data_IF_776594452367
#
_entry.id   IF_776594452367
#
_cell.length_a   1.000
_cell.length_b   1.000
_cell.length_c   1.000
_cell.angle_alpha   90.00
_cell.angle_beta   90.00
_cell.angle_gamma   90.00
#
_symmetry.space_group_name_H-M   'P 1'
#
loop_
_entity.id
_entity.type
_entity.pdbx_description
1 polymer ?
#
# COMPACT_ATOMS: atom_id res chain seq x y z
N UNK A 1 6.30 -4.81 -6.21
CA UNK A 1 6.66 -5.70 -7.52
C UNK A 1 6.73 -5.14 -8.96
N UNK A 2 7.01 -5.22 -10.12
CA UNK A 2 7.20 -4.64 -11.02
C UNK A 2 5.44 -4.79 -12.17
N UNK A 3 5.13 -3.78 -12.14
CA UNK A 3 3.26 -4.29 -13.05
C UNK A 3 3.96 -3.21 -14.00
N UNK A 4 2.86 -3.88 -15.48
CA UNK A 4 2.90 -3.39 -16.56
C UNK A 4 1.57 -3.38 -17.10
N UNK A 5 0.81 -2.23 -18.08
CA UNK A 5 -0.28 -2.05 -18.17
C UNK A 5 -0.44 -1.94 -19.60
N UNK A 6 -0.68 -2.72 -20.59
CA UNK A 6 -0.91 -2.40 -22.35
C UNK A 6 -1.84 -1.49 -22.18
N UNK A 7 -2.10 -0.81 -23.87
CA UNK A 7 -3.27 0.01 -24.22
C UNK A 7 -3.10 1.00 -23.84
N UNK A 8 -2.92 1.50 -22.53
CA UNK A 8 -3.42 2.93 -21.60
C UNK A 8 -3.11 4.12 -22.62
N UNK A 9 -2.43 4.12 -23.17
CA UNK A 9 -2.02 5.41 -24.57
C UNK A 9 -2.95 4.60 -25.46
N UNK A 10 -4.16 4.99 -26.09
CA UNK A 10 -4.49 4.30 -27.70
C UNK A 10 -4.31 5.42 -29.06
N UNK A 11 -4.80 5.17 -30.00
CA UNK A 11 -4.41 6.37 -31.21
C UNK A 11 -3.68 7.28 -31.07
N UNK A 12 -2.40 6.78 -30.73
CA UNK A 12 -0.83 7.51 -30.63
C UNK A 12 -0.93 8.18 -31.62
N UNK A 13 -0.77 9.15 -32.03
CA UNK A 13 -0.28 10.00 -33.51
C UNK A 13 0.72 10.79 -33.57
N UNK A 14 1.31 10.90 -34.78
CA UNK A 14 2.18 11.93 -34.84
C UNK A 14 2.07 13.07 -35.68
N UNK A 15 0.52 13.37 -36.12
CA UNK A 15 0.16 14.36 -36.95
C UNK A 15 -0.80 13.85 -38.09
N UNK A 16 -1.71 14.84 -38.55
CA UNK A 16 -2.05 14.24 -39.92
C UNK A 16 -2.26 13.80 -41.23
N UNK A 17 -0.73 14.67 -41.29
CA UNK A 17 0.02 14.54 -43.02
C UNK A 17 0.55 13.47 -43.17
N UNK A 18 0.79 13.19 -44.44
CA UNK A 18 1.71 11.76 -44.57
C UNK A 18 3.32 12.12 -44.90
N UNK A 19 3.71 13.06 -44.46
CA UNK A 19 5.17 13.58 -44.10
C UNK A 19 5.65 13.10 -42.83
N UNK A 20 4.85 12.94 -42.39
CA UNK A 20 5.27 12.88 -40.82
C UNK A 20 5.48 10.92 -40.36
N UNK A 21 4.98 10.22 -41.27
CA UNK A 21 4.97 8.80 -41.18
C UNK A 21 6.73 8.24 -40.32
N UNK A 22 7.50 9.13 -40.77
CA UNK A 22 9.19 9.08 -40.15
C UNK A 22 9.28 9.63 -39.21
N UNK A 23 8.53 10.59 -37.96
CA UNK A 23 8.72 10.77 -36.96
C UNK A 23 8.85 9.86 -36.11
N UNK A 24 9.27 10.52 -34.55
CA UNK A 24 9.09 9.64 -33.66
C UNK A 24 8.56 9.90 -32.54
N UNK A 25 7.64 8.94 -31.67
CA UNK A 25 6.97 9.80 -30.18
C UNK A 25 7.60 9.64 -29.15
N UNK A 26 7.53 9.94 -28.20
CA UNK A 26 8.15 9.80 -26.66
C UNK A 26 7.15 10.17 -25.87
N UNK A 27 7.17 9.70 -24.36
CA UNK A 27 6.37 9.82 -23.82
C UNK A 27 6.99 10.43 -22.74
N UNK A 28 6.53 11.36 -21.87
CA UNK A 28 6.69 12.05 -20.11
C UNK A 28 5.88 11.10 -19.11
N UNK A 29 6.08 10.83 -18.46
CA UNK A 29 5.50 10.78 -17.60
C UNK A 29 5.53 11.51 -15.77
N UNK A 30 4.79 12.13 -15.79
CA UNK A 30 5.19 13.44 -14.41
C UNK A 30 3.56 13.34 -13.58
N UNK A 31 4.37 13.33 -12.00
CA UNK A 31 3.57 12.95 -11.13
C UNK A 31 2.58 14.56 -10.67
N UNK A 32 1.30 14.48 -10.90
CA UNK A 32 0.62 15.69 -10.51
C UNK A 32 0.26 15.39 -9.46
N UNK A 33 0.28 14.55 -8.41
CA UNK A 33 -0.45 14.48 -6.66
C UNK A 33 0.06 13.42 -6.54
N UNK A 34 0.13 13.49 -5.05
CA UNK A 34 0.01 12.19 -4.79
C UNK A 34 1.43 11.60 -3.66
N UNK A 35 1.67 10.08 -3.78
CA UNK A 35 2.54 9.79 -2.88
C UNK A 35 3.69 8.92 -3.69
N UNK A 36 4.63 9.93 -3.93
CA UNK A 36 5.82 9.15 -4.75
C UNK A 36 6.47 7.79 -3.88
N UNK A 37 6.58 7.47 -2.91
CA UNK A 37 6.63 7.01 -1.77
C UNK A 37 6.47 5.41 -2.22
N UNK A 38 5.09 5.25 -3.01
CA UNK A 38 4.49 4.07 -2.97
C UNK A 38 5.54 3.53 -4.41
N UNK A 39 6.64 4.12 -5.11
CA UNK A 39 7.28 3.96 -6.07
C UNK A 39 9.21 3.17 -5.40
N UNK A 40 9.38 2.11 -6.12
CA UNK A 40 10.65 1.66 -5.40
C UNK A 40 11.19 2.77 -6.21
N UNK A 41 13.08 3.07 -5.59
CA UNK A 41 13.88 4.26 -6.60
C UNK A 41 13.95 3.29 -8.11
N UNK A 42 14.25 4.32 -8.75
CA UNK A 42 13.56 4.14 -10.42
C UNK A 42 12.73 3.22 -10.81
N UNK A 43 12.02 3.22 -9.53
CA UNK A 43 10.32 2.41 -10.40
C UNK A 43 9.40 3.42 -10.56
N UNK A 44 9.71 4.27 -10.37
CA UNK A 44 8.70 5.34 -11.19
C UNK A 44 7.94 5.15 -12.20
N UNK A 45 6.71 5.78 -12.38
CA UNK A 45 5.31 5.21 -13.97
C UNK A 45 6.74 5.66 -14.92
N UNK A 46 7.10 4.87 -15.89
CA UNK A 46 6.99 5.60 -17.45
C UNK A 46 6.36 4.61 -18.26
N UNK A 47 5.87 5.20 -19.91
CA UNK A 47 5.47 5.15 -20.83
C UNK A 47 6.09 4.90 -22.37
N UNK A 48 5.94 3.45 -22.99
CA UNK A 48 6.43 3.84 -24.43
C UNK A 48 5.25 3.96 -24.97
N UNK A 49 6.10 4.29 -26.53
CA UNK A 49 5.50 4.41 -27.59
C UNK A 49 4.73 3.78 -28.17
N UNK A 50 4.16 2.91 -27.65
CA UNK A 50 3.28 1.87 -28.01
C UNK A 50 1.74 1.87 -26.59
N UNK A 51 2.32 2.85 -25.90
CA UNK A 51 1.38 3.04 -24.82
C UNK A 51 0.92 1.97 -23.66
N UNK A 52 2.15 1.59 -23.67
CA UNK A 52 2.75 0.53 -22.40
C UNK A 52 3.14 1.21 -21.44
N UNK A 53 2.54 1.05 -20.07
CA UNK A 53 2.51 1.76 -18.67
C UNK A 53 3.26 0.58 -17.84
N UNK A 54 4.73 0.84 -17.70
CA UNK A 54 5.35 0.14 -16.28
C UNK A 54 5.81 0.88 -14.91
N UNK A 55 5.48 0.21 -14.07
CA UNK A 55 6.16 0.82 -12.79
C UNK A 55 6.58 -0.30 -11.69
N UNK A 56 7.46 0.15 -10.53
CA UNK A 56 7.66 -0.69 -9.27
C UNK A 56 7.34 -0.54 -8.15
N UNK A 57 6.47 -0.75 -7.51
CA UNK A 57 6.28 -0.12 -6.02
C UNK A 57 7.13 -0.88 -5.19
N UNK A 58 7.46 0.31 -4.58
CA UNK A 58 7.85 -0.47 -3.14
C UNK A 58 7.39 -1.07 -2.15
N UNK A 59 7.78 -1.66 -1.29
CA UNK A 59 7.26 -2.61 -0.01
C UNK A 59 6.47 -1.90 0.67
N UNK A 60 5.62 -2.70 1.38
CA UNK A 60 4.49 -1.43 2.46
C UNK A 60 3.79 -0.23 2.26
N UNK A 61 4.04 -0.02 0.96
CA UNK A 61 2.93 1.42 0.93
C UNK A 61 1.65 0.93 0.55
N UNK A 62 1.06 2.21 0.54
CA UNK A 62 -0.33 2.21 0.58
C UNK A 62 -0.67 3.55 0.01
N UNK A 63 -1.94 4.10 -0.93
CA UNK A 63 -2.34 5.22 -1.05
C UNK A 63 -2.35 5.23 -2.14
N UNK A 64 -2.50 6.46 -3.02
CA UNK A 64 -2.65 7.11 -4.35
C UNK A 64 -1.61 8.24 -4.85
N UNK A 65 -1.56 7.81 -6.26
CA UNK A 65 -0.41 8.67 -6.71
C UNK A 65 -0.99 9.34 -8.26
N UNK A 66 -1.28 10.13 -8.71
CA UNK A 66 -2.26 10.69 -10.04
C UNK A 66 -0.96 11.47 -11.28
N UNK A 67 -0.78 11.14 -11.97
CA UNK A 67 0.37 11.19 -13.22
C UNK A 67 -0.51 12.36 -14.50
N UNK A 68 0.76 12.88 -14.63
CA UNK A 68 0.29 13.76 -16.55
C UNK A 68 1.18 12.67 -17.60
N UNK A 69 0.74 12.55 -18.20
CA UNK A 69 1.00 12.70 -19.40
C UNK A 69 1.26 13.44 -20.56
N UNK A 70 2.83 13.38 -20.68
CA UNK A 70 3.25 14.05 -21.92
C UNK A 70 3.75 13.50 -23.51
N UNK A 71 2.70 13.58 -24.37
CA UNK A 71 3.18 13.05 -25.63
C UNK A 71 4.25 13.74 -26.34
N UNK A 72 5.42 13.85 -26.93
CA UNK A 72 6.16 14.55 -27.41
C UNK A 72 6.45 13.79 -28.85
N UNK A 73 6.30 14.16 -30.31
CA UNK A 73 6.94 14.35 -31.89
C UNK A 73 8.24 14.92 -32.01
N UNK A 74 9.15 14.30 -32.67
CA UNK A 74 10.44 14.78 -33.52
C UNK A 74 9.83 15.71 -34.44
N UNK A 75 8.94 16.22 -35.05
CA UNK A 75 8.80 16.90 -36.20
C UNK A 75 9.07 18.28 -36.36
N UNK A 76 9.04 19.30 -35.17
CA UNK A 76 9.47 20.29 -35.17
C UNK A 76 8.49 20.99 -35.23
N UNK A 77 8.80 22.52 -34.27
CA UNK A 77 7.30 23.53 -34.62
C UNK A 77 7.56 24.59 -35.26
N UNK A 78 8.29 24.41 -36.75
CA UNK A 78 8.47 25.53 -37.03
C UNK A 78 6.84 25.48 -38.22
N UNK A 79 6.61 26.77 -38.74
CA UNK A 79 5.68 27.17 -39.64
C UNK A 79 4.12 27.08 -38.39
N UNK A 80 4.20 26.89 -37.36
CA UNK A 80 3.54 26.98 -36.20
C UNK A 80 2.77 25.35 -36.23
N UNK A 81 4.00 24.22 -36.10
CA UNK A 81 3.87 22.67 -35.60
C UNK A 81 3.40 22.56 -34.20
N UNK A 82 3.18 21.33 -33.82
CA UNK A 82 3.00 21.95 -32.10
C UNK A 82 3.65 20.19 -32.21
N UNK A 83 4.72 20.12 -31.00
CA UNK A 83 4.99 18.52 -30.95
C UNK A 83 4.70 18.30 -29.89
N UNK A 84 3.83 18.84 -29.34
CA UNK A 84 3.50 18.17 -27.50
C UNK A 84 2.00 18.34 -27.50
N UNK A 85 1.37 17.57 -26.59
CA UNK A 85 0.38 16.83 -25.74
C UNK A 85 0.74 16.76 -24.48
N UNK A 86 -0.28 17.81 -23.65
CA UNK A 86 -0.26 17.28 -22.63
C UNK A 86 -1.56 16.83 -21.79
N UNK A 87 -1.55 15.25 -21.59
CA UNK A 87 -3.15 14.96 -21.08
C UNK A 87 -2.52 14.56 -18.95
N UNK A 88 -3.67 15.90 -18.88
CA UNK A 88 -3.54 15.87 -17.30
C UNK A 88 -4.45 14.89 -16.36
N UNK A 89 -3.79 14.10 -15.53
CA UNK A 89 -4.14 13.29 -14.44
C UNK A 89 -4.37 11.20 -15.30
N UNK A 90 -4.17 11.39 -16.78
CA UNK A 90 -4.07 10.42 -17.36
C UNK A 90 -3.68 9.17 -16.93
N UNK A 91 -2.76 9.06 -15.99
CA UNK A 91 -2.63 7.67 -14.94
C UNK A 91 -2.93 7.71 -13.38
N UNK A 92 -3.54 7.18 -13.05
CA UNK A 92 -4.32 6.86 -11.58
C UNK A 92 -3.71 5.78 -10.91
N UNK A 93 -3.15 5.77 -10.01
CA UNK A 93 -1.91 4.83 -8.93
C UNK A 93 -2.74 4.39 -7.66
N UNK A 94 -3.49 3.20 -7.73
CA UNK A 94 -4.30 2.90 -6.57
C UNK A 94 -3.58 1.62 -6.15
N UNK A 95 -2.99 2.16 -4.62
CA UNK A 95 -2.42 1.08 -3.86
C UNK A 95 -3.03 0.53 -2.50
N UNK A 96 -3.57 -0.34 -2.68
CA UNK A 96 -4.96 -0.85 -1.45
C UNK A 96 -3.89 -1.32 -0.06
N UNK A 97 -3.72 -1.10 0.93
CA UNK A 97 -3.36 -1.74 2.20
C UNK A 97 -3.62 -3.29 2.05
N UNK A 98 -2.74 -4.05 2.22
CA UNK A 98 -3.06 -5.11 2.73
C UNK A 98 -3.42 -5.50 4.48
N UNK A 99 -4.45 -6.30 5.01
CA UNK A 99 -4.25 -6.19 6.44
C UNK A 99 -3.25 -7.46 7.25
N UNK A 100 -2.28 -7.53 7.96
CA UNK A 100 -1.41 -8.54 8.24
C UNK A 100 -2.06 -9.02 9.34
N UNK A 101 -1.60 -10.18 9.94
CA UNK A 101 -2.50 -10.99 11.58
C UNK A 101 -1.46 -9.76 12.19
N UNK A 102 -2.35 -9.79 13.35
CA UNK A 102 -1.58 -8.83 14.91
C UNK A 102 -0.79 -10.35 15.49
N UNK A 103 0.30 -9.78 16.25
CA UNK A 103 1.24 -10.89 16.88
C UNK A 103 1.12 -9.82 18.03
N UNK A 104 1.99 -10.92 18.69
CA UNK A 104 2.15 -10.62 20.34
C UNK A 104 3.21 -11.59 20.86
N UNK A 105 4.24 -11.13 22.03
CA UNK A 105 4.83 -11.96 23.02
C UNK A 105 4.04 -12.36 24.06
N UNK A 106 4.49 -13.44 24.99
CA UNK A 106 4.14 -13.87 26.19
C UNK A 106 5.30 -13.48 27.39
N UNK A 107 4.85 -12.57 27.89
CA UNK A 107 6.03 -11.95 28.86
C UNK A 107 6.25 -13.16 30.14
N UNK A 108 4.81 -13.15 30.77
CA UNK A 108 5.14 -13.88 32.06
C UNK A 108 3.68 -14.79 31.47
N UNK A 109 4.10 -16.35 31.78
CA UNK A 109 4.37 -17.30 31.38
C UNK A 109 3.06 -18.06 32.32
N UNK A 110 3.22 -17.80 33.72
CA UNK A 110 3.00 -18.28 34.66
C UNK A 110 2.46 -17.16 35.90
N UNK A 111 1.13 -17.50 36.45
CA UNK A 111 0.59 -16.81 37.38
C UNK A 111 0.39 -17.50 38.57
N UNK A 112 0.54 -16.72 39.62
CA UNK A 112 0.43 -17.32 41.25
C UNK A 112 -0.11 -16.34 41.81
N UNK A 113 -1.36 -16.75 42.63
CA UNK A 113 -2.33 -16.10 43.29
C UNK A 113 -2.42 -16.96 44.66
N UNK A 114 -3.19 -16.39 45.57
CA UNK A 114 -3.23 -17.31 46.72
C UNK A 114 -4.49 -16.98 46.80
N UNK A 115 -5.51 -18.25 47.33
CA UNK A 115 -6.70 -19.29 47.65
C UNK A 115 -7.51 -17.59 48.51
N UNK A 116 -8.49 -16.94 48.08
CA UNK A 116 -9.26 -16.33 48.55
C UNK A 116 -8.84 -14.63 48.62
N UNK A 117 -7.96 -14.14 47.68
CA UNK A 117 -6.90 -12.74 47.63
C UNK A 117 -7.89 -12.15 47.13
N UNK A 118 -8.95 -12.11 46.34
CA UNK A 118 -10.19 -11.76 45.38
C UNK A 118 -9.13 -11.10 44.45
N UNK A 119 -9.90 -10.16 43.50
CA UNK A 119 -9.22 -10.18 42.31
C UNK A 119 -8.34 -9.57 41.73
N UNK A 120 -7.06 -10.33 40.92
CA UNK A 120 -6.10 -9.96 40.15
C UNK A 120 -5.30 -8.89 38.97
N UNK A 121 -4.99 -8.30 38.96
CA UNK A 121 -4.75 -7.35 37.83
C UNK A 121 -3.25 -8.27 37.44
N UNK A 122 -2.72 -8.42 36.25
CA UNK A 122 -1.37 -8.92 36.33
C UNK A 122 -1.06 -7.75 34.50
N UNK A 123 0.45 -6.84 35.04
CA UNK A 123 0.96 -5.95 33.48
C UNK A 123 1.66 -7.22 33.10
N UNK A 124 1.86 -7.06 31.60
CA UNK A 124 3.06 -7.75 30.67
C UNK A 124 2.79 -9.17 30.81
N UNK A 125 1.39 -9.43 30.96
CA UNK A 125 1.14 -10.73 30.42
C UNK A 125 1.16 -11.18 28.52
N UNK A 126 1.10 -10.00 28.14
CA UNK A 126 1.08 -9.78 26.43
C UNK A 126 2.59 -8.39 26.62
N UNK A 127 3.24 -9.09 25.61
CA UNK A 127 4.20 -7.97 25.57
C UNK A 127 4.80 -8.22 24.31
N UNK A 128 5.27 -7.08 23.13
CA UNK A 128 5.54 -6.91 21.75
C UNK A 128 4.25 -7.25 21.13
N UNK A 129 3.13 -6.30 21.74
CA UNK A 129 1.49 -6.33 21.03
C UNK A 129 1.45 -5.28 19.52
N UNK A 130 1.54 -6.08 18.42
CA UNK A 130 1.13 -5.70 17.08
C UNK A 130 0.11 -5.69 16.72
N UNK A 131 -0.36 -5.02 15.80
CA UNK A 131 -1.49 -4.71 14.96
C UNK A 131 -1.26 -5.54 13.61
N UNK A 132 -0.16 -5.30 13.24
CA UNK A 132 0.42 -6.83 12.39
C UNK A 132 2.06 -5.68 12.22
N UNK A 133 2.55 -6.02 11.06
CA UNK A 133 4.04 -6.20 10.53
C UNK A 133 4.03 -4.58 10.57
N UNK A 134 3.04 -3.79 9.77
CA UNK A 134 3.42 -2.70 8.86
C UNK A 134 3.05 -1.77 9.32
N UNK A 135 4.02 -0.60 9.54
CA UNK A 135 3.30 0.77 10.08
C UNK A 135 1.23 1.52 9.72
N UNK A 136 1.57 0.53 8.82
CA UNK A 136 -0.21 1.00 7.97
C UNK A 136 -1.33 0.56 8.89
N UNK A 137 -1.01 -0.34 9.42
CA UNK A 137 -2.27 -0.80 10.15
C UNK A 137 -2.34 -0.45 11.78
N UNK A 138 -1.87 0.85 12.14
CA UNK A 138 -1.70 1.62 13.53
C UNK A 138 -3.25 2.28 14.07
N UNK A 139 -4.37 2.02 12.92
CA UNK A 139 -5.61 2.32 12.82
C UNK A 139 -6.80 1.24 13.43
N UNK A 140 -5.68 0.12 12.96
CA UNK A 140 -7.07 -1.61 13.74
C UNK A 140 -6.76 -1.42 14.72
N UNK A 141 -8.18 -2.16 15.37
CA UNK A 141 -8.31 -2.36 16.60
C UNK A 141 -7.82 -4.02 17.10
N UNK A 142 -7.33 -3.77 18.25
CA UNK A 142 -6.65 -5.77 18.67
C UNK A 142 -7.28 -5.81 19.72
N UNK A 143 -8.18 -6.93 19.82
CA UNK A 143 -8.59 -7.76 21.11
C UNK A 143 -8.59 -9.12 20.93
N UNK A 144 -8.53 -9.44 22.39
CA UNK A 144 -7.85 -10.89 23.24
C UNK A 144 -9.43 -12.06 22.93
N UNK A 145 -8.95 -12.82 22.57
CA UNK A 145 -10.00 -14.23 23.16
C UNK A 145 -8.92 -15.17 23.81
N UNK A 146 -9.31 -14.80 25.41
CA UNK A 146 -8.74 -15.88 26.73
C UNK A 146 -9.34 -17.15 26.34
N UNK A 147 -8.95 -17.98 26.38
CA UNK A 147 -9.55 -19.51 26.25
C UNK A 147 -9.08 -20.37 27.29
N UNK A 148 -9.93 -21.01 28.10
CA UNK A 148 -9.32 -22.24 29.36
C UNK A 148 -9.36 -23.50 28.49
N UNK A 149 -8.20 -23.66 27.69
CA UNK A 149 -7.44 -25.43 27.57
C UNK A 149 -7.34 -26.44 28.57
N UNK A 150 -7.41 -25.87 29.59
CA UNK A 150 -7.15 -26.99 30.37
C UNK A 150 -6.78 -26.84 32.24
N UNK A 151 -7.09 -27.16 32.72
CA UNK A 151 -7.85 -27.02 34.24
C UNK A 151 -8.94 -26.98 34.37
N UNK A 152 -8.94 -26.91 36.07
CA UNK A 152 -10.91 -26.79 36.69
C UNK A 152 -10.92 -25.14 36.28
N UNK A 153 -12.35 -25.13 35.63
CA UNK A 153 -12.67 -23.41 35.59
C UNK A 153 -13.40 -22.94 36.27
N UNK A 154 -13.54 -24.35 37.46
CA UNK A 154 -14.68 -24.04 38.78
C UNK A 154 -13.65 -22.98 39.75
N UNK A 155 -12.48 -22.96 39.47
CA UNK A 155 -11.17 -21.81 39.84
C UNK A 155 -11.41 -20.53 39.86
N UNK A 156 -12.39 -19.99 38.78
CA UNK A 156 -12.74 -18.91 38.60
C UNK A 156 -14.26 -18.69 39.19
N UNK A 157 -14.09 -17.29 39.27
CA UNK A 157 -15.91 -16.88 40.57
C UNK A 157 -16.31 -16.48 39.07
N UNK A 158 -17.89 -17.14 39.18
CA UNK A 158 -19.02 -17.50 37.98
C UNK A 158 -18.10 -17.94 37.07
N UNK A 159 -17.59 -18.80 37.01
CA UNK A 159 -16.46 -19.71 35.79
C UNK A 159 -16.24 -18.59 34.38
N UNK A 160 -16.21 -16.84 35.57
CA UNK A 160 -15.68 -16.08 34.30
C UNK A 160 -14.11 -16.28 33.94
N UNK A 161 -14.15 -16.65 32.66
CA UNK A 161 -12.51 -16.85 32.49
C UNK A 161 -12.00 -15.17 32.03
N UNK A 162 -10.44 -14.98 33.06
CA UNK A 162 -9.87 -14.14 33.00
C UNK A 162 -9.64 -13.82 31.40
N UNK A 163 -10.11 -12.04 31.63
CA UNK A 163 -9.57 -11.13 30.42
C UNK A 163 -8.05 -10.40 29.98
N UNK A 164 -8.01 -10.35 29.13
CA UNK A 164 -7.14 -9.80 28.39
C UNK A 164 -7.72 -8.55 27.97
N UNK A 165 -7.18 -7.06 28.32
CA UNK A 165 -6.85 -5.73 27.23
C UNK A 165 -5.35 -5.65 26.26
N UNK A 166 -5.56 -5.03 25.32
CA UNK A 166 -4.76 -4.51 24.46
C UNK A 166 -3.72 -3.12 24.88
N UNK A 167 -3.90 -2.95 26.22
CA UNK A 167 -3.30 -1.58 27.23
C UNK A 167 -2.04 -2.06 27.47
#
# INVERSE_FOLDING_TARGET
GSYTFEGVAVDVRKGVSANEDSQSVSFEVLIRSGNESLFAPGGMPRMSADGTVWFKLAPYQNGNATFDVILRDDGGTSDGGVDTLTVEGAVNVTVLPVNDRPSFGVGEDTLIVVEGSGNHSFEGVAVDIRRGEDANEDQQSISFDVVLRDGNASIFLDEVIPTMDAN
#
